data_IF_351197885926
#
_entry.id   IF_351197885926
#
_cell.length_a   1.000
_cell.length_b   1.000
_cell.length_c   1.000
_cell.angle_alpha   90.00
_cell.angle_beta   90.00
_cell.angle_gamma   90.00
#
_symmetry.space_group_name_H-M   'P 1'
#
loop_
_entity.id
_entity.type
_entity.pdbx_description
1 polymer ?
#
# COMPACT_ATOMS: atom_id res chain seq x y z
N UNK A 1 -13.83 -10.27 21.99
CA UNK A 1 -14.79 -8.28 21.95
C UNK A 1 -16.02 -9.25 22.24
N UNK A 2 -16.32 -9.18 23.13
CA UNK A 2 -17.88 -9.49 23.33
C UNK A 2 -19.22 -9.08 23.12
N UNK A 3 -19.86 -9.20 22.52
CA UNK A 3 -20.68 -8.57 21.50
C UNK A 3 -21.97 -8.36 22.16
N UNK A 4 -22.34 -8.89 23.63
CA UNK A 4 -23.65 -9.30 23.87
C UNK A 4 -24.55 -8.02 24.77
N UNK A 5 -23.45 -7.00 24.86
CA UNK A 5 -24.10 -6.28 25.75
C UNK A 5 -24.10 -4.96 25.13
N UNK A 6 -24.59 -4.47 24.14
CA UNK A 6 -24.92 -2.87 23.28
C UNK A 6 -26.36 -2.59 23.47
N UNK A 7 -26.77 -1.73 24.37
CA UNK A 7 -28.05 -0.98 24.28
C UNK A 7 -28.40 -0.45 22.78
N UNK A 8 -29.56 -0.58 22.41
CA UNK A 8 -30.14 0.32 21.29
C UNK A 8 -29.51 1.57 21.02
N UNK A 9 -29.67 2.54 22.05
CA UNK A 9 -29.03 4.07 22.24
C UNK A 9 -27.50 3.66 22.12
N UNK A 10 -26.85 3.24 22.61
CA UNK A 10 -25.64 3.31 22.66
C UNK A 10 -25.00 2.98 20.69
N UNK A 11 -25.91 1.98 20.30
CA UNK A 11 -25.49 1.81 18.72
C UNK A 11 -26.01 2.70 17.85
N UNK A 12 -27.07 3.40 18.66
CA UNK A 12 -26.96 4.69 17.51
C UNK A 12 -25.91 5.75 18.14
N UNK A 13 -25.69 5.64 19.06
CA UNK A 13 -24.81 7.35 19.50
C UNK A 13 -23.14 6.44 18.82
N UNK A 14 -23.09 4.93 18.73
CA UNK A 14 -21.96 4.82 18.27
C UNK A 14 -22.14 5.03 16.76
N UNK A 15 -22.88 4.70 15.76
CA UNK A 15 -23.43 5.18 14.47
C UNK A 15 -23.71 6.52 14.46
N UNK A 16 -23.54 7.72 14.85
CA UNK A 16 -23.35 8.88 14.89
C UNK A 16 -21.89 9.35 15.11
N UNK A 17 -20.92 8.23 15.25
CA UNK A 17 -19.80 8.91 15.93
C UNK A 17 -18.82 8.92 14.76
N UNK A 18 -17.94 10.48 15.03
CA UNK A 18 -17.65 10.86 13.91
C UNK A 18 -16.30 9.26 13.29
N UNK A 19 -15.91 9.23 13.92
CA UNK A 19 -14.81 7.25 13.36
C UNK A 19 -15.92 6.78 12.93
N UNK A 20 -17.19 6.50 13.01
CA UNK A 20 -17.85 5.65 12.83
C UNK A 20 -17.91 5.80 11.33
N UNK A 21 -17.80 6.89 11.05
CA UNK A 21 -18.64 7.46 10.02
C UNK A 21 -17.36 7.23 8.58
N UNK A 22 -16.13 7.66 9.10
CA UNK A 22 -14.95 7.61 8.83
C UNK A 22 -14.57 5.85 8.38
N UNK A 23 -14.93 5.46 9.14
CA UNK A 23 -14.77 3.90 9.03
C UNK A 23 -15.23 3.08 7.77
N UNK A 24 -16.65 3.42 7.90
CA UNK A 24 -17.88 3.22 7.15
C UNK A 24 -17.07 3.99 5.30
N UNK A 25 -16.81 5.10 5.50
CA UNK A 25 -16.15 5.76 4.33
C UNK A 25 -15.09 4.97 3.53
N UNK A 26 -14.11 4.73 4.59
CA UNK A 26 -12.94 3.76 4.40
C UNK A 26 -13.17 2.50 3.93
N UNK A 27 -14.06 1.71 3.95
CA UNK A 27 -14.41 0.77 3.53
C UNK A 27 -15.28 0.55 1.89
N UNK A 28 -16.12 1.66 2.24
CA UNK A 28 -16.45 2.09 0.69
C UNK A 28 -15.50 2.67 -0.18
N UNK A 29 -14.61 3.21 0.33
CA UNK A 29 -13.54 3.85 -0.67
C UNK A 29 -12.58 2.68 -0.56
N UNK A 30 -11.95 1.84 -0.43
CA UNK A 30 -11.68 0.82 -0.64
C UNK A 30 -11.99 -0.41 -1.51
N UNK A 31 -13.64 -0.85 -1.20
CA UNK A 31 -14.32 -1.45 -2.10
C UNK A 31 -14.09 -0.95 -3.32
N UNK A 32 -14.82 0.52 -3.53
CA UNK A 32 -14.45 1.31 -5.14
C UNK A 32 -12.61 0.83 -5.82
N UNK A 33 -12.28 1.54 -4.96
CA UNK A 33 -10.50 1.24 -5.80
C UNK A 33 -10.31 -0.14 -5.87
N UNK A 34 -10.68 -0.94 -5.46
CA UNK A 34 -10.66 -2.27 -5.86
C UNK A 34 -11.41 -2.83 -6.89
N UNK A 35 -12.61 -2.58 -6.63
CA UNK A 35 -13.57 -2.94 -7.93
C UNK A 35 -13.38 -2.29 -9.25
N UNK A 36 -12.97 -0.83 -8.89
CA UNK A 36 -12.61 -0.40 -10.39
C UNK A 36 -11.79 0.15 -10.60
N UNK A 37 -10.71 -0.66 -9.99
CA UNK A 37 -9.06 -0.71 -10.78
C UNK A 37 -9.15 -0.57 -12.07
N UNK A 38 -9.52 -1.43 -12.62
CA UNK A 38 -9.27 -2.09 -13.99
C UNK A 38 -10.06 -0.93 -14.43
N UNK A 39 -11.25 -0.71 -14.24
CA UNK A 39 -12.20 0.32 -15.18
C UNK A 39 -11.55 1.98 -15.29
N UNK A 40 -11.03 2.05 -14.01
CA UNK A 40 -10.38 3.20 -13.63
C UNK A 40 -8.87 3.33 -14.95
N UNK A 41 -8.17 2.54 -14.77
CA UNK A 41 -6.82 2.24 -15.77
C UNK A 41 -7.11 2.26 -16.82
N UNK A 42 -8.77 1.53 -17.71
CA UNK A 42 -8.78 1.84 -18.94
C UNK A 42 -9.95 3.24 -18.95
N UNK A 43 -10.12 3.93 -18.25
CA UNK A 43 -10.70 4.86 -18.25
C UNK A 43 -9.70 6.14 -18.67
N UNK A 44 -8.61 6.07 -18.15
CA UNK A 44 -7.40 6.76 -18.27
C UNK A 44 -6.37 6.12 -19.27
N UNK A 45 -6.71 5.47 -19.72
CA UNK A 45 -5.54 4.99 -21.07
C UNK A 45 -6.27 5.12 -22.46
N UNK A 46 -7.42 4.70 -22.25
CA UNK A 46 -8.18 5.03 -23.42
C UNK A 46 -8.62 6.52 -23.91
N UNK A 47 -8.94 6.39 -25.41
CA UNK A 47 -9.84 7.71 -25.97
C UNK A 47 -11.07 8.02 -25.19
N UNK A 48 -11.18 8.61 -24.42
CA UNK A 48 -12.94 9.16 -24.19
C UNK A 48 -13.53 9.98 -25.38
N UNK A 49 -14.39 9.93 -25.79
CA UNK A 49 -15.72 10.89 -26.96
C UNK A 49 -16.27 11.56 -25.58
N UNK A 50 -15.89 12.67 -24.88
CA UNK A 50 -17.07 13.76 -24.10
C UNK A 50 -17.51 14.88 -25.51
N UNK A 51 -18.97 14.53 -25.60
CA UNK A 51 -19.29 15.11 -26.44
C UNK A 51 -18.85 15.44 -28.19
N UNK A 52 -18.39 16.55 -28.50
CA UNK A 52 -17.12 16.58 -29.34
C UNK A 52 -15.77 16.58 -29.86
N UNK A 53 -15.48 16.29 -28.41
CA UNK A 53 -13.96 16.02 -28.24
C UNK A 53 -13.74 14.99 -28.02
N UNK A 54 -12.95 14.32 -28.99
CA UNK A 54 -12.14 13.03 -28.04
C UNK A 54 -10.57 13.50 -27.07
N UNK A 55 -11.19 13.47 -26.24
CA UNK A 55 -10.06 13.65 -24.92
C UNK A 55 -9.37 12.52 -24.48
N UNK A 56 -8.03 12.30 -24.48
CA UNK A 56 -7.52 11.37 -23.73
C UNK A 56 -6.97 11.71 -22.20
N UNK A 57 -7.73 11.01 -20.92
CA UNK A 57 -7.47 11.50 -20.03
C UNK A 57 -6.57 11.60 -19.43
N UNK A 58 -5.07 10.42 -20.39
CA UNK A 58 -3.53 10.84 -20.09
C UNK A 58 -3.35 12.17 -20.24
N UNK A 59 -4.00 12.80 -21.09
CA UNK A 59 -3.10 13.88 -21.68
C UNK A 59 -3.24 15.30 -20.80
N UNK A 60 -4.50 15.06 -19.56
CA UNK A 60 -4.71 15.97 -18.30
C UNK A 60 -3.73 15.50 -16.96
N UNK A 61 -3.05 14.48 -17.00
CA UNK A 61 -2.45 13.84 -16.10
C UNK A 61 -1.17 14.82 -15.58
N UNK A 62 -0.54 15.47 -16.59
CA UNK A 62 0.71 15.91 -16.44
C UNK A 62 0.21 17.23 -15.98
N UNK A 63 -0.29 18.25 -15.99
CA UNK A 63 -1.05 19.42 -15.40
C UNK A 63 -2.26 19.23 -14.15
N UNK A 64 -2.29 18.19 -14.34
CA UNK A 64 -3.45 17.84 -12.77
C UNK A 64 -2.32 17.09 -11.80
N UNK A 65 -1.00 16.43 -12.12
CA UNK A 65 0.00 15.58 -11.37
C UNK A 65 0.59 17.44 -10.65
N UNK A 66 1.28 18.04 -11.72
CA UNK A 66 1.87 19.44 -11.41
C UNK A 66 1.19 20.38 -10.60
N UNK A 67 -0.38 20.10 -10.77
CA UNK A 67 -0.88 21.03 -9.29
C UNK A 67 -1.12 20.44 -8.19
N UNK A 68 -1.48 19.18 -8.04
CA UNK A 68 -1.19 18.30 -6.78
C UNK A 68 -0.48 18.16 -6.24
N UNK A 69 1.46 18.29 -7.05
CA UNK A 69 2.12 18.40 -6.28
C UNK A 69 2.96 19.81 -5.72
N UNK A 70 2.58 20.70 -6.54
CA UNK A 70 2.65 21.81 -6.10
C UNK A 70 1.71 22.08 -5.06
N UNK A 71 0.79 21.97 -4.69
CA UNK A 71 -0.14 21.91 -3.25
C UNK A 71 0.29 20.92 -2.27
N UNK A 72 0.71 19.80 -2.87
CA UNK A 72 1.60 18.69 -1.65
C UNK A 72 2.73 19.64 -1.21
N UNK A 73 3.65 20.17 -2.14
CA UNK A 73 4.81 20.78 -1.64
C UNK A 73 4.31 22.05 -0.82
N UNK A 74 3.63 22.64 -1.07
CA UNK A 74 2.99 24.45 -0.36
C UNK A 74 2.93 23.42 1.30
N UNK A 75 1.95 22.84 1.42
CA UNK A 75 1.35 21.99 2.32
C UNK A 75 2.79 21.39 3.12
N UNK A 76 3.92 20.27 2.94
CA UNK A 76 4.58 19.75 3.47
C UNK A 76 5.49 20.82 4.18
N UNK A 77 5.89 22.06 3.03
CA UNK A 77 6.77 23.46 3.94
C UNK A 77 5.80 23.95 4.85
N UNK A 78 4.46 23.87 4.49
CA UNK A 78 3.40 24.64 5.91
C UNK A 78 3.90 23.49 7.33
N UNK A 79 3.70 22.56 6.87
CA UNK A 79 4.00 21.33 8.14
C UNK A 79 5.27 21.52 8.42
N UNK A 80 6.19 21.41 7.56
CA UNK A 80 7.53 21.89 8.30
C UNK A 80 7.73 22.43 8.98
N UNK A 81 7.43 24.11 8.51
CA UNK A 81 7.35 25.34 9.92
C UNK A 81 6.88 25.54 11.11
N UNK A 82 5.75 24.74 10.66
CA UNK A 82 4.57 24.56 12.34
C UNK A 82 5.22 23.21 12.93
N UNK A 83 5.53 21.91 12.43
CA UNK A 83 5.99 21.13 13.13
C UNK A 83 6.99 21.04 13.98
N UNK A 84 6.96 19.90 14.84
CA UNK A 84 8.18 19.49 16.04
C UNK A 84 9.10 18.37 15.61
N UNK A 85 8.08 17.38 14.58
CA UNK A 85 9.43 16.36 14.29
C UNK A 85 10.20 16.44 12.99
N UNK A 86 10.69 17.38 12.41
CA UNK A 86 11.20 18.09 11.46
C UNK A 86 12.07 17.61 11.10
N UNK A 87 13.52 17.02 11.52
CA UNK A 87 14.23 16.43 11.48
C UNK A 87 13.81 14.71 10.27
N UNK A 88 13.42 13.89 11.64
CA UNK A 88 13.22 12.46 11.27
C UNK A 88 11.90 12.69 10.13
N UNK A 89 10.91 13.40 10.25
CA UNK A 89 10.31 13.48 8.96
C UNK A 89 10.88 13.57 7.43
N UNK A 90 11.71 15.06 7.65
CA UNK A 90 12.37 15.24 6.55
C UNK A 90 13.31 14.17 5.77
N UNK A 91 13.68 13.46 6.85
CA UNK A 91 14.90 12.44 6.11
C UNK A 91 13.86 11.03 5.59
N UNK A 92 12.82 10.81 6.29
CA UNK A 92 12.01 9.68 5.77
C UNK A 92 11.20 10.39 4.45
N UNK A 93 10.98 11.86 3.92
CA UNK A 93 10.43 12.19 2.99
C UNK A 93 11.13 12.08 1.70
N UNK A 94 12.63 12.74 2.26
CA UNK A 94 13.51 12.32 1.08
C UNK A 94 13.59 10.83 0.85
N UNK A 95 13.88 10.33 1.89
CA UNK A 95 14.17 8.31 1.49
C UNK A 95 13.06 8.06 0.52
N UNK A 96 11.56 8.22 1.20
CA UNK A 96 10.78 7.92 0.10
C UNK A 96 10.25 8.31 -1.34
N UNK A 97 10.80 9.56 -1.18
CA UNK A 97 10.63 10.59 -2.95
C UNK A 97 11.66 9.79 -3.43
N UNK A 98 13.11 9.84 -3.03
CA UNK A 98 13.66 9.66 -3.61
C UNK A 98 13.39 7.93 -4.14
N UNK A 99 13.10 7.45 -3.19
CA UNK A 99 12.68 5.74 -3.65
C UNK A 99 11.97 5.72 -4.88
N UNK A 100 10.67 6.84 -4.79
CA UNK A 100 9.30 6.35 -5.86
C UNK A 100 10.12 7.27 -7.41
N UNK A 101 10.85 8.05 -6.92
CA UNK A 101 11.35 8.33 -8.50
C UNK A 101 12.24 6.85 -9.00
N UNK A 102 12.95 6.06 -8.31
CA UNK A 102 13.93 4.89 -8.57
C UNK A 102 12.53 3.47 -9.30
N UNK A 103 11.42 3.73 -8.55
CA UNK A 103 10.47 3.06 -9.10
C UNK A 103 10.22 3.42 -10.21
N UNK A 104 9.84 4.61 -10.41
CA UNK A 104 9.63 5.56 -11.21
C UNK A 104 9.91 5.13 -12.91
N UNK A 105 11.31 4.99 -12.19
CA UNK A 105 12.80 5.04 -13.55
C UNK A 105 12.94 3.62 -13.62
N UNK A 106 12.81 2.65 -12.96
CA UNK A 106 13.55 1.14 -13.26
C UNK A 106 12.35 -0.08 -13.27
N UNK A 107 10.98 0.43 -12.60
CA UNK A 107 10.20 -1.04 -11.78
C UNK A 107 8.68 -0.61 -12.72
N UNK A 108 8.38 1.01 -13.18
CA UNK A 108 7.14 1.09 -13.51
C UNK A 108 7.29 1.07 -14.98
N UNK A 109 6.18 0.44 -15.42
CA UNK A 109 5.60 -0.50 -16.43
C UNK A 109 4.83 0.94 -17.19
N UNK A 110 4.08 1.75 -16.81
CA UNK A 110 3.08 2.38 -17.31
C UNK A 110 2.88 3.71 -16.10
N UNK A 111 2.74 4.96 -16.70
CA UNK A 111 2.26 6.05 -16.06
C UNK A 111 1.12 6.35 -15.55
N UNK A 112 0.41 4.82 -15.50
CA UNK A 112 -0.96 5.46 -14.89
C UNK A 112 -0.46 4.16 -13.25
N UNK A 113 0.25 3.75 -13.04
CA UNK A 113 0.62 3.56 -11.89
C UNK A 113 1.00 4.49 -10.51
N UNK A 114 1.31 5.58 -11.44
CA UNK A 114 1.64 6.47 -10.63
C UNK A 114 -0.01 7.05 -9.45
N UNK A 115 -0.86 6.72 -10.12
CA UNK A 115 -2.58 6.46 -9.48
C UNK A 115 -2.46 5.74 -8.29
N UNK A 116 -1.83 4.61 -7.84
CA UNK A 116 -1.66 3.95 -6.72
C UNK A 116 -1.06 4.80 -5.47
N UNK A 117 -0.46 5.85 -5.61
CA UNK A 117 0.13 6.60 -4.57
C UNK A 117 -0.87 7.50 -4.19
N UNK A 118 -1.92 8.07 -5.10
CA UNK A 118 -2.65 8.93 -4.61
C UNK A 118 -3.97 7.76 -4.20
N UNK A 119 -4.38 6.67 -4.54
CA UNK A 119 -5.51 6.13 -4.12
C UNK A 119 -4.75 5.50 -2.60
N UNK A 120 -4.05 4.72 -2.61
CA UNK A 120 -3.75 4.51 -1.31
C UNK A 120 -2.97 5.24 -0.15
N UNK A 121 -2.55 6.61 -0.69
CA UNK A 121 -2.57 8.13 0.63
C UNK A 121 -4.09 8.78 0.62
N UNK A 122 -4.46 8.70 -0.34
CA UNK A 122 -5.97 9.28 0.60
C UNK A 122 -7.03 8.06 1.07
N UNK A 123 -6.65 6.60 0.54
CA UNK A 123 -7.15 5.75 1.43
C UNK A 123 -6.69 5.65 3.38
N UNK A 124 -5.54 5.95 3.26
CA UNK A 124 -4.55 6.36 4.77
C UNK A 124 -5.45 7.24 5.15
N UNK A 125 -5.17 8.10 4.22
CA UNK A 125 -6.13 9.83 4.93
C UNK A 125 -7.37 9.15 5.62
N UNK A 126 -8.08 8.84 4.98
CA UNK A 126 -9.88 8.55 5.55
C UNK A 126 -9.57 7.33 6.73
N UNK A 127 -9.02 6.41 6.31
CA UNK A 127 -8.88 5.64 7.73
C UNK A 127 -7.91 6.15 9.05
N UNK A 128 -6.79 7.33 8.56
CA UNK A 128 -6.30 7.69 10.15
C UNK A 128 -7.55 8.86 10.59
N UNK A 129 -8.74 9.09 9.83
CA UNK A 129 -9.41 10.10 10.75
C UNK A 129 -10.74 8.32 11.66
N UNK A 130 -10.70 7.45 11.17
CA UNK A 130 -11.57 6.55 11.63
C UNK A 130 -10.74 6.26 13.34
N UNK A 131 -9.12 6.16 12.91
CA UNK A 131 -8.62 5.65 14.21
C UNK A 131 -8.31 7.19 14.89
N UNK A 132 -7.91 8.08 14.73
CA UNK A 132 -7.92 9.60 15.33
C UNK A 132 -8.31 10.87 14.55
N UNK A 133 -9.92 10.65 14.51
CA UNK A 133 -10.36 11.80 13.85
C UNK A 133 -9.77 13.19 14.64
N UNK A 134 -9.10 13.25 16.16
CA UNK A 134 -8.62 14.29 16.47
C UNK A 134 -7.54 14.95 15.83
N UNK A 135 -6.40 14.06 15.64
CA UNK A 135 -5.16 14.35 15.22
C UNK A 135 -3.98 13.71 16.37
N UNK A 136 -4.68 13.69 17.51
CA UNK A 136 -4.21 13.86 18.70
C UNK A 136 -3.02 12.24 18.64
N UNK A 137 -3.18 11.52 18.36
CA UNK A 137 -3.04 9.92 18.76
C UNK A 137 -1.98 9.83 17.54
N UNK A 138 -0.62 9.21 17.82
CA UNK A 138 0.08 8.15 16.84
C UNK A 138 -0.39 7.24 16.12
N UNK A 139 -1.10 7.29 15.37
CA UNK A 139 -1.94 5.63 14.79
C UNK A 139 -1.07 5.32 13.63
N UNK A 140 0.56 5.63 13.09
CA UNK A 140 0.32 5.74 11.73
C UNK A 140 1.35 4.13 11.92
N UNK A 141 1.24 3.46 12.40
CA UNK A 141 1.54 1.66 12.66
C UNK A 141 0.08 1.35 11.78
N UNK A 142 -0.65 2.04 12.76
CA UNK A 142 -2.09 0.94 12.26
C UNK A 142 -2.68 1.31 10.77
N UNK A 143 -2.99 2.45 10.62
CA UNK A 143 -2.90 2.78 9.13
C UNK A 143 -2.15 2.33 7.80
N UNK A 144 -1.09 2.36 8.03
CA UNK A 144 0.09 2.15 7.06
C UNK A 144 -0.12 0.88 7.08
N UNK A 145 -0.45 -0.15 8.20
CA UNK A 145 -0.51 -1.75 8.00
C UNK A 145 -1.68 -2.06 7.53
N UNK A 146 -2.74 -1.15 7.65
CA UNK A 146 -4.41 -1.40 7.32
C UNK A 146 -4.23 -1.08 5.74
N UNK A 147 -4.04 -0.15 5.16
CA UNK A 147 -4.04 0.07 3.98
C UNK A 147 -2.83 -0.32 3.20
N UNK A 148 -2.10 -1.38 3.91
CA UNK A 148 -0.66 -1.73 2.65
C UNK A 148 -1.44 -3.05 2.70
N UNK A 149 -2.11 -3.98 3.73
CA UNK A 149 -2.63 -4.99 3.97
C UNK A 149 -4.19 -5.09 2.70
N UNK A 150 -4.42 -3.98 2.69
CA UNK A 150 -5.99 -3.79 1.83
C UNK A 150 -4.86 -3.46 0.16
N UNK A 151 -3.79 -3.11 -0.13
CA UNK A 151 -3.09 -2.87 -1.30
C UNK A 151 -2.92 -4.18 -1.47
N UNK A 152 -2.46 -4.71 -0.66
CA UNK A 152 -1.53 -6.01 -0.93
C UNK A 152 -2.80 -7.15 -1.36
N UNK A 153 -4.20 -6.82 -1.34
CA UNK A 153 -5.39 -8.08 -0.97
C UNK A 153 -5.93 -7.34 -2.80
N UNK A 154 -5.80 -6.20 -3.14
CA UNK A 154 -6.41 -5.29 -4.20
C UNK A 154 -5.60 -5.90 -5.60
N UNK A 155 -3.92 -6.32 -5.45
CA UNK A 155 -3.54 -7.03 -6.13
C UNK A 155 -3.89 -8.20 -6.47
N UNK A 156 -3.78 -9.19 -5.64
CA UNK A 156 -4.07 -10.34 -5.58
C UNK A 156 -5.54 -10.27 -5.97
N UNK A 157 -6.34 -9.89 -5.59
CA UNK A 157 -8.43 -9.64 -6.17
C UNK A 157 -8.07 -9.26 -7.80
N UNK A 158 -6.90 -8.45 -8.47
CA UNK A 158 -6.72 -8.14 -9.71
C UNK A 158 -6.13 -9.10 -9.85
N UNK A 159 -5.31 -9.82 -10.07
CA UNK A 159 -4.76 -10.94 -10.60
C UNK A 159 -5.85 -12.22 -10.55
N UNK A 160 -6.37 -12.47 -9.64
CA UNK A 160 -7.45 -13.67 -9.69
C UNK A 160 -8.50 -13.59 -10.16
N UNK A 161 -9.48 -11.87 -9.97
CA UNK A 161 -10.55 -12.51 -10.78
C UNK A 161 -10.81 -10.95 -11.84
N UNK A 162 -9.97 -9.81 -11.88
CA UNK A 162 -10.34 -9.03 -13.13
C UNK A 162 -9.03 -9.05 -14.47
N UNK A 163 -8.03 -10.01 -13.45
CA UNK A 163 -6.84 -10.13 -15.07
C UNK A 163 -7.10 -10.36 -16.05
N UNK A 164 -7.00 -9.52 -17.18
CA UNK A 164 -7.03 -9.42 -18.33
C UNK A 164 -6.40 -10.98 -18.72
N UNK A 165 -6.95 -11.59 -20.29
CA UNK A 165 -6.33 -12.19 -21.11
C UNK A 165 -4.71 -11.86 -20.88
N UNK A 166 -4.40 -10.59 -21.07
CA UNK A 166 -2.47 -10.28 -21.47
C UNK A 166 -2.03 -10.04 -19.87
N UNK A 167 -2.86 -10.63 -19.23
CA UNK A 167 -1.82 -9.81 -17.61
C UNK A 167 -1.37 -11.75 -17.02
N UNK A 168 0.25 -10.90 -17.31
CA UNK A 168 1.25 -12.13 -17.49
C UNK A 168 2.06 -12.53 -16.32
N UNK A 169 1.98 -12.08 -15.25
CA UNK A 169 2.57 -12.52 -13.80
C UNK A 169 1.44 -11.48 -12.80
N UNK A 170 1.72 -11.76 -11.78
CA UNK A 170 1.01 -11.01 -10.16
C UNK A 170 2.50 -9.85 -9.65
N UNK A 171 1.46 -8.78 -10.23
CA UNK A 171 2.59 -7.61 -9.93
C UNK A 171 3.01 -7.39 -8.22
N UNK A 172 4.09 -7.55 -7.97
CA UNK A 172 4.78 -7.69 -6.26
C UNK A 172 5.20 -6.21 -6.44
N UNK A 173 5.28 -4.95 -7.66
CA UNK A 173 5.63 -3.84 -7.81
C UNK A 173 4.38 -2.92 -7.11
N UNK A 174 3.39 -3.20 -7.66
CA UNK A 174 2.06 -2.93 -7.25
C UNK A 174 1.87 -2.70 -5.65
N UNK A 175 2.27 -3.73 -5.26
CA UNK A 175 2.13 -4.11 -3.87
C UNK A 175 3.01 -3.06 -3.33
N UNK A 176 4.69 -2.78 -3.74
CA UNK A 176 4.93 -1.80 -3.56
C UNK A 176 4.45 -0.55 -3.23
N UNK A 177 3.95 -0.45 -4.73
CA UNK A 177 3.51 0.99 -4.45
C UNK A 177 2.49 1.25 -3.70
N UNK A 178 1.28 0.43 -3.08
CA UNK A 178 0.87 0.31 -2.09
C UNK A 178 1.40 0.47 -0.86
N UNK A 179 2.21 0.08 -0.64
CA UNK A 179 3.48 0.49 0.43
C UNK A 179 3.36 1.57 0.99
N UNK A 180 4.26 1.86 -0.19
CA UNK A 180 4.97 3.08 -0.21
C UNK A 180 3.91 4.48 -0.12
N UNK A 181 2.91 4.17 -0.77
CA UNK A 181 0.92 5.19 -0.92
C UNK A 181 0.92 5.19 0.51
N UNK A 182 0.56 4.00 1.31
CA UNK A 182 0.33 4.01 2.29
C UNK A 182 1.29 5.20 3.38
N UNK A 183 2.27 4.45 3.25
CA UNK A 183 3.42 5.41 3.97
C UNK A 183 3.24 6.86 4.03
N UNK A 184 3.37 7.30 2.22
CA UNK A 184 3.34 8.64 2.08
C UNK A 184 1.89 9.31 3.05
N UNK A 185 1.02 8.24 2.92
CA UNK A 185 -0.17 9.00 3.40
C UNK A 185 -0.45 9.28 4.67
N UNK A 186 0.47 8.51 6.00
CA UNK A 186 0.86 8.76 7.14
C UNK A 186 1.92 9.45 6.85
N UNK A 187 2.55 10.06 6.61
CA UNK A 187 3.85 11.05 6.61
C UNK A 187 3.07 12.20 6.60
N UNK A 188 2.23 12.23 5.63
CA UNK A 188 1.14 13.55 5.39
C UNK A 188 0.30 13.72 7.04
N UNK A 189 0.12 13.02 7.62
CA UNK A 189 -0.74 13.08 8.58
C UNK A 189 -0.29 13.29 10.02
N UNK A 190 0.68 12.50 10.07
CA UNK A 190 1.76 12.05 11.23
C UNK A 190 3.16 12.47 11.46
N UNK A 191 3.36 12.83 10.18
CA UNK A 191 4.74 14.02 10.00
C UNK A 191 5.23 14.27 10.83
N UNK A 192 5.02 15.54 10.73
CA UNK A 192 5.35 16.97 11.48
C UNK A 192 4.59 16.90 12.42
N UNK A 193 3.52 16.42 12.94
CA UNK A 193 3.09 16.61 14.55
C UNK A 193 3.88 16.28 15.47
N UNK A 194 3.24 17.13 16.62
CA UNK A 194 3.81 16.67 18.24
C UNK A 194 2.66 16.13 18.66
N UNK A 195 3.21 14.56 19.31
CA UNK A 195 2.46 13.73 19.97
C UNK A 195 2.99 13.75 21.72
N UNK A 196 1.80 13.67 22.66
CA UNK A 196 2.44 14.07 24.23
C UNK A 196 3.10 12.40 24.60
N UNK A 197 4.09 12.64 25.37
CA UNK A 197 4.97 11.36 25.42
C UNK A 197 4.23 10.06 25.99
N UNK A 198 3.10 10.15 26.42
CA UNK A 198 2.33 9.06 26.82
C UNK A 198 1.34 8.23 25.60
N UNK A 199 1.50 8.94 24.89
CA UNK A 199 0.55 8.97 23.46
C UNK A 199 1.52 8.26 22.09
N UNK A 200 3.24 8.16 22.33
CA UNK A 200 3.86 7.24 21.74
C UNK A 200 3.89 5.50 22.04
N UNK A 201 2.80 5.32 23.17
CA UNK A 201 2.79 3.69 22.58
C UNK A 201 2.12 3.08 22.03
N UNK A 202 3.14 2.45 21.41
CA UNK A 202 2.55 1.25 20.31
C UNK A 202 1.39 0.44 20.41
N UNK A 203 0.44 0.20 19.82
CA UNK A 203 -0.59 -0.61 20.45
C UNK A 203 0.13 -2.01 20.01
N UNK A 204 0.96 -2.54 20.81
CA UNK A 204 1.52 -3.84 21.28
C UNK A 204 0.42 -5.18 21.11
N UNK A 205 -0.77 -4.94 21.44
CA UNK A 205 -1.91 -6.09 21.05
C UNK A 205 -1.51 -5.78 19.46
N UNK A 206 -2.01 -5.02 18.93
CA UNK A 206 -2.04 -4.53 17.21
C UNK A 206 -1.01 -5.50 16.52
N UNK A 207 -0.07 -4.85 17.05
CA UNK A 207 1.45 -5.61 16.40
C UNK A 207 1.46 -6.90 16.31
N UNK A 208 1.49 -7.68 17.78
CA UNK A 208 1.45 -8.86 17.60
C UNK A 208 0.46 -9.73 17.17
N UNK A 209 -0.96 -9.02 16.79
CA UNK A 209 -1.78 -9.70 15.70
C UNK A 209 -1.89 -9.72 14.23
N UNK A 210 -1.36 -8.64 13.89
CA UNK A 210 -0.37 -8.41 13.05
C UNK A 210 0.56 -9.12 12.18
N UNK A 211 1.49 -9.13 13.10
CA UNK A 211 2.63 -9.99 13.14
C UNK A 211 2.29 -11.69 12.80
N UNK A 212 1.35 -12.15 13.90
CA UNK A 212 0.63 -13.29 14.19
C UNK A 212 0.04 -13.83 12.79
N UNK A 213 -0.79 -12.71 12.18
CA UNK A 213 -1.11 -12.64 10.94
C UNK A 213 -0.71 -12.96 10.04
N UNK A 214 0.63 -11.95 9.65
CA UNK A 214 1.54 -12.23 8.56
C UNK A 214 2.38 -13.11 8.67
N UNK A 215 2.69 -13.92 10.14
CA UNK A 215 3.41 -15.64 9.98
C UNK A 215 2.79 -16.52 9.93
N UNK A 216 1.19 -16.35 10.13
CA UNK A 216 0.59 -17.45 9.50
C UNK A 216 0.04 -17.32 8.13
N UNK A 217 -0.22 -16.06 7.31
CA UNK A 217 -0.07 -16.44 6.22
C UNK A 217 0.98 -17.22 5.09
N UNK A 218 2.12 -16.32 5.74
CA UNK A 218 3.36 -16.96 4.98
C UNK A 218 3.34 -18.18 5.40
N UNK A 219 3.42 -19.02 6.35
CA UNK A 219 2.93 -20.32 6.52
C UNK A 219 2.32 -20.96 5.68
N UNK A 220 1.08 -20.48 5.50
CA UNK A 220 -0.07 -21.16 4.64
C UNK A 220 0.56 -20.82 3.41
N UNK A 221 1.44 -20.23 2.94
CA UNK A 221 2.15 -19.89 1.93
C UNK A 221 2.68 -20.70 0.98
N UNK A 222 3.89 -20.79 2.32
CA UNK A 222 4.67 -21.61 2.41
C UNK A 222 4.11 -23.42 1.77
N UNK A 223 3.42 -23.36 2.78
CA UNK A 223 2.41 -25.48 2.44
C UNK A 223 2.15 -25.13 1.20
N UNK A 224 1.46 -24.14 0.88
CA UNK A 224 0.73 -24.42 -0.76
C UNK A 224 1.75 -24.52 -1.95
N UNK A 225 3.11 -23.63 -1.47
CA UNK A 225 4.37 -23.89 -2.27
C UNK A 225 4.98 -25.52 -1.98
N UNK A 226 5.32 -25.78 -0.90
CA UNK A 226 5.49 -27.07 -0.43
C UNK A 226 4.98 -28.32 -1.38
N UNK A 227 3.48 -28.13 -0.87
CA UNK A 227 2.87 -29.59 -1.76
C UNK A 227 2.72 -29.12 -3.31
N UNK A 228 3.17 -28.36 -3.97
CA UNK A 228 3.06 -27.85 -5.27
C UNK A 228 1.65 -27.54 -6.01
N UNK A 229 0.79 -27.11 -4.91
CA UNK A 229 -0.24 -26.47 -5.19
C UNK A 229 -0.33 -24.94 -5.72
N UNK A 230 0.81 -23.86 -5.06
CA UNK A 230 0.93 -22.48 -5.51
C UNK A 230 2.41 -22.80 -6.36
N UNK A 231 2.76 -22.35 -7.70
CA UNK A 231 3.49 -22.43 -8.00
C UNK A 231 3.96 -20.73 -8.49
N UNK A 232 5.10 -20.32 -8.43
CA UNK A 232 5.82 -19.42 -8.34
C UNK A 232 6.16 -18.88 -9.64
N UNK A 233 6.94 -19.59 -10.61
CA UNK A 233 6.99 -19.28 -11.96
C UNK A 233 6.56 -21.15 -13.00
N UNK A 234 6.31 -20.70 -14.13
CA UNK A 234 5.94 -21.65 -14.95
C UNK A 234 6.82 -21.46 -16.11
N UNK A 235 6.44 -22.50 -16.91
CA UNK A 235 7.77 -23.45 -18.05
C UNK A 235 6.41 -23.32 -19.74
N UNK A 236 5.64 -23.24 -19.00
CA UNK A 236 4.76 -22.73 -20.70
C UNK A 236 3.68 -21.52 -20.01
N UNK A 237 2.63 -21.63 -21.14
CA UNK A 237 1.73 -20.70 -20.80
C UNK A 237 0.60 -21.01 -20.04
N UNK A 238 -0.06 -20.08 -19.20
CA UNK A 238 -0.79 -20.43 -18.17
C UNK A 238 -2.51 -19.23 -18.46
N UNK A 239 -3.86 -20.51 -18.71
CA UNK A 239 -4.75 -19.26 -18.60
C UNK A 239 -4.76 -18.33 -17.60
N UNK A 240 -5.76 -17.26 -18.04
CA UNK A 240 -5.92 -16.03 -17.15
C UNK A 240 -6.85 -16.62 -15.85
N UNK A 241 -6.30 -15.91 -14.89
CA UNK A 241 -6.48 -16.03 -13.25
C UNK A 241 -5.23 -16.89 -12.90
N UNK A 242 -4.63 -17.41 -13.53
CA UNK A 242 -3.37 -18.40 -13.25
C UNK A 242 -3.82 -19.70 -12.47
N UNK A 243 -5.14 -19.86 -12.79
CA UNK A 243 -5.20 -21.15 -11.89
C UNK A 243 -5.92 -22.44 -12.74
N UNK A 244 -5.05 -23.34 -13.01
CA UNK A 244 -5.03 -25.03 -13.74
C UNK A 244 -5.48 -25.84 -12.81
N UNK A 245 -6.32 -27.09 -13.93
CA UNK A 245 -6.50 -28.18 -12.64
C UNK A 245 -5.96 -29.36 -13.44
N UNK A 246 -4.99 -30.13 -13.19
CA UNK A 246 -3.95 -31.10 -13.75
C UNK A 246 -3.70 -31.96 -12.60
N UNK A 247 -4.80 -33.63 -12.60
CA UNK A 247 -4.79 -34.35 -11.67
C UNK A 247 -4.86 -33.56 -10.08
N UNK A 248 -4.37 -32.23 -10.13
CA UNK A 248 -4.73 -31.30 -8.82
C UNK A 248 -4.90 -29.65 -9.12
N UNK A 249 -5.26 -29.14 -7.82
CA UNK A 249 -5.58 -27.82 -7.72
C UNK A 249 -4.23 -27.50 -8.24
N UNK A 250 -3.82 -26.50 -9.05
CA UNK A 250 -2.40 -25.42 -9.45
C UNK A 250 -3.23 -23.89 -9.60
N UNK A 251 -1.81 -23.65 -9.15
CA UNK A 251 -1.95 -21.95 -8.67
C UNK A 251 -0.71 -21.38 -9.13
N UNK A 252 -0.70 -20.62 -10.56
CA UNK A 252 0.36 -19.58 -10.84
C UNK A 252 0.74 -18.66 -10.77
N UNK A 253 1.53 -17.88 -9.91
CA UNK A 253 1.70 -16.09 -9.68
C UNK A 253 2.37 -15.62 -11.37
N UNK A 254 3.16 -16.15 -11.68
CA UNK A 254 3.80 -16.51 -13.20
C UNK A 254 2.93 -17.27 -14.59
N UNK A 255 2.28 -16.38 -15.43
CA UNK A 255 1.50 -16.93 -16.51
C UNK A 255 2.11 -17.07 -17.91
N UNK A 256 3.13 -16.51 -17.97
CA UNK A 256 4.25 -16.48 -18.85
C UNK A 256 5.50 -16.91 -18.28
N UNK A 257 6.39 -17.42 -19.13
CA UNK A 257 7.49 -18.65 -18.81
C UNK A 257 8.58 -16.96 -18.76
N UNK A 258 9.74 -16.65 -18.16
CA UNK A 258 10.70 -16.04 -18.33
C UNK A 258 10.33 -14.67 -17.67
N UNK A 259 9.33 -14.04 -17.40
CA UNK A 259 8.49 -12.89 -16.78
C UNK A 259 9.62 -12.33 -15.46
N UNK A 260 9.11 -12.80 -14.55
CA UNK A 260 9.67 -12.94 -13.07
C UNK A 260 11.78 -12.62 -13.14
N UNK A 261 11.89 -11.96 -12.48
CA UNK A 261 13.50 -11.62 -12.41
C UNK A 261 14.01 -11.12 -13.68
N UNK A 262 13.20 -10.39 -14.57
CA UNK A 262 14.31 -9.74 -15.98
C UNK A 262 13.75 -8.46 -16.19
N UNK A 263 14.49 -8.17 -17.14
CA UNK A 263 13.98 -6.58 -18.08
C UNK A 263 13.20 -6.85 -19.22
N UNK A 264 11.95 -6.18 -18.76
CA UNK A 264 10.77 -6.00 -20.05
C UNK A 264 10.87 -4.97 -20.30
N UNK A 265 10.76 -5.11 -22.04
CA UNK A 265 10.36 -3.31 -22.81
C UNK A 265 9.39 -3.07 -22.30
N UNK A 266 9.26 -1.83 -21.98
CA UNK A 266 7.92 -0.53 -21.85
C UNK A 266 8.24 0.16 -23.28
N UNK A 267 7.14 1.34 -23.66
CA UNK A 267 6.48 2.21 -24.36
C UNK A 267 7.11 3.31 -23.44
N UNK A 268 7.40 3.47 -22.46
CA UNK A 268 7.69 4.88 -21.28
C UNK A 268 9.23 4.98 -21.44
N UNK A 269 10.17 4.32 -20.42
CA UNK A 269 11.43 4.12 -20.32
C UNK A 269 12.33 3.29 -21.28
N UNK A 270 11.59 2.55 -21.95
CA UNK A 270 12.85 1.67 -23.00
C UNK A 270 12.53 0.18 -22.02
N UNK A 271 12.99 0.18 -20.96
CA UNK A 271 13.04 -0.80 -19.77
C UNK A 271 12.62 -0.94 -18.67
N UNK A 272 11.92 -1.96 -18.06
CA UNK A 272 11.58 -1.80 -16.99
C UNK A 272 11.82 -3.33 -16.23
N UNK A 273 12.19 -3.00 -14.78
CA UNK A 273 12.79 -4.83 -14.04
C UNK A 273 11.46 -5.16 -13.58
N UNK A 274 11.04 -6.65 -13.70
CA UNK A 274 10.07 -6.98 -13.28
C UNK A 274 10.10 -7.75 -12.28
N UNK A 275 10.04 -7.31 -10.76
CA UNK A 275 10.63 -8.46 -9.52
C UNK A 275 9.87 -9.78 -9.21
N UNK A 276 10.65 -10.61 -9.41
CA UNK A 276 10.29 -11.94 -8.77
C UNK A 276 9.73 -12.37 -7.81
N UNK A 277 9.19 -13.55 -7.10
CA UNK A 277 8.65 -13.46 -5.76
C UNK A 277 9.67 -13.36 -4.67
N UNK A 278 10.96 -14.01 -4.49
CA UNK A 278 11.65 -13.19 -3.71
C UNK A 278 12.15 -12.19 -3.56
N UNK A 279 12.41 -11.42 -4.50
CA UNK A 279 12.44 -9.98 -4.48
C UNK A 279 11.42 -9.20 -4.00
N UNK A 280 10.26 -9.12 -4.79
CA UNK A 280 8.50 -8.99 -4.08
C UNK A 280 8.23 -8.89 -2.75
N UNK A 281 8.94 -10.17 -2.01
CA UNK A 281 8.53 -10.43 -0.60
C UNK A 281 10.13 -9.80 0.41
N UNK A 282 10.78 -9.82 0.19
CA UNK A 282 11.80 -9.15 0.52
C UNK A 282 11.72 -7.27 0.44
N UNK A 283 10.88 -6.51 -0.38
CA UNK A 283 10.73 -5.68 -0.61
C UNK A 283 9.76 -4.69 0.36
N UNK A 284 8.59 -5.52 0.29
CA UNK A 284 7.58 -5.85 1.34
C UNK A 284 7.99 -5.77 2.78
N UNK A 285 8.82 -6.62 3.11
CA UNK A 285 9.71 -6.76 4.35
C UNK A 285 9.82 -5.61 4.43
N UNK A 286 11.11 -5.13 4.21
CA UNK A 286 12.00 -4.04 3.66
C UNK A 286 11.30 -2.46 4.37
N UNK A 287 10.42 -2.29 3.33
CA UNK A 287 9.76 -1.15 3.29
C UNK A 287 8.69 -0.94 4.76
N UNK A 288 7.81 -2.43 4.96
CA UNK A 288 7.26 -2.74 6.22
C UNK A 288 7.88 -2.55 7.32
N UNK A 289 9.31 -2.56 7.50
CA UNK A 289 10.21 -2.65 8.12
C UNK A 289 10.42 -1.18 8.56
N UNK A 290 11.06 -0.71 7.61
CA UNK A 290 11.12 0.99 7.36
C UNK A 290 10.29 2.47 8.01
N UNK A 291 8.82 1.58 7.39
CA UNK A 291 8.17 2.32 7.75
C UNK A 291 7.97 2.19 9.38
N UNK A 292 8.01 1.12 9.89
CA UNK A 292 7.52 0.98 11.62
C UNK A 292 8.60 1.26 12.14
N UNK A 293 9.69 1.65 11.97
CA UNK A 293 10.98 2.50 12.82
C UNK A 293 10.58 3.92 12.39
N UNK A 294 9.61 4.51 11.66
CA UNK A 294 8.90 5.55 12.07
C UNK A 294 8.56 6.25 13.01
N UNK A 295 8.37 5.00 13.81
CA UNK A 295 7.12 5.07 14.92
C UNK A 295 8.32 5.79 16.21
N UNK A 296 8.09 6.84 16.83
CA UNK A 296 9.24 7.00 17.81
C UNK A 296 9.25 5.89 18.83
N UNK A 297 8.69 5.50 20.02
CA UNK A 297 8.28 4.47 20.90
C UNK A 297 8.70 3.35 20.14
N UNK A 298 8.77 3.07 18.92
CA UNK A 298 9.97 1.64 18.66
C UNK A 298 11.06 1.90 18.18
N UNK A 299 11.52 2.97 17.75
CA UNK A 299 12.95 3.75 17.61
C UNK A 299 13.70 3.62 18.90
N UNK A 300 13.03 4.35 19.99
CA UNK A 300 13.32 4.26 21.25
C UNK A 300 13.67 3.47 22.21
N UNK A 301 12.84 2.32 21.93
CA UNK A 301 12.79 0.47 22.45
C UNK A 301 13.65 0.12 22.59
N UNK A 302 14.43 0.30 20.97
CA UNK A 302 15.12 -0.39 19.92
C UNK A 302 16.40 -0.08 20.27
N UNK A 303 16.65 1.11 20.46
CA UNK A 303 17.68 2.03 20.91
C UNK A 303 17.79 1.72 22.22
N UNK A 304 17.06 2.02 23.35
CA UNK A 304 17.68 1.68 24.55
C UNK A 304 18.18 0.19 24.90
N UNK A 305 17.29 -1.06 24.00
CA UNK A 305 17.81 -1.81 24.34
C UNK A 305 19.32 -2.23 23.57
N UNK A 306 20.03 -1.78 22.64
CA UNK A 306 21.01 -1.80 22.01
C UNK A 306 22.18 -0.69 23.10
N UNK A 307 21.72 0.20 23.39
CA UNK A 307 22.47 0.74 23.97
C UNK A 307 22.45 -0.64 25.41
N UNK A 308 22.02 -0.97 25.97
CA UNK A 308 21.97 -2.30 27.18
C UNK A 308 22.49 -3.17 27.02
N UNK A 309 23.00 -3.62 25.65
CA UNK A 309 23.76 -4.80 25.32
C UNK A 309 25.53 -4.11 25.07
N UNK A 310 25.72 -2.76 24.72
CA UNK A 310 26.67 -2.44 24.12
C UNK A 310 27.93 -1.83 25.53
N UNK A 311 26.84 -2.19 26.79
CA UNK A 311 27.77 -1.72 28.18
C UNK A 311 28.04 -3.13 29.33
N UNK A 312 27.94 -4.19 28.45
CA UNK A 312 28.01 -5.76 28.84
C UNK A 312 29.64 -5.62 28.45
#
# INVERSE_FOLDING_TARGET
MNIKNFTFPEILRKVRSKNFLFAVLAVIYFFAVIELHLTISNFVTHPQNFLLFNIRPRNLAFPLTLIVFITLLLYLVYQLVKGSRKTISVFYWFVLIFSGILIYKFLMVHPVEIAHYFQYALGAFILSKAFDPTGKEFRFVEVVTITSLIGAFDEFYQFFVHCPAYCRYMDWMDIWLNIFAAGFGGMLIYGFKEYGNSVYKISFPFLKKTLLFILSLSIFIFVLYLTGILNFYTDRLIPPKGIVWEDSLKIFFEREPGVYDSWQKTFHTGYFYVPGPLFGILGIFFLYFFLLFYTPGLFHAFYRKIKSFSFK
#
